data_IF_067329491727
#
_entry.id   IF_067329491727
#
_cell.length_a   1.000
_cell.length_b   1.000
_cell.length_c   1.000
_cell.angle_alpha   90.00
_cell.angle_beta   90.00
_cell.angle_gamma   90.00
#
_symmetry.space_group_name_H-M   'P 1'
#
loop_
_entity.id
_entity.type
_entity.pdbx_description
1 polymer ?
#
# COMPACT_ATOMS: atom_id res chain seq x y z
N UNK A 1 -18.00 9.69 -1.85
CA UNK A 1 -18.71 9.06 -0.87
C UNK A 1 -18.69 9.52 0.59
N UNK A 2 -19.76 9.30 1.52
CA UNK A 2 -19.45 9.77 3.06
C UNK A 2 -19.00 8.14 3.30
N UNK A 3 -17.82 8.35 4.28
CA UNK A 3 -17.59 7.25 4.82
C UNK A 3 -18.30 6.28 5.86
N UNK A 4 -19.51 6.77 6.04
CA UNK A 4 -20.47 5.73 7.20
C UNK A 4 -21.27 4.77 5.76
N UNK A 5 -21.07 5.15 4.28
CA UNK A 5 -21.71 3.98 3.52
C UNK A 5 -20.39 2.34 3.57
N UNK A 6 -19.25 2.66 4.30
CA UNK A 6 -18.86 1.63 3.75
C UNK A 6 -19.37 0.60 4.74
N UNK A 7 -19.16 -0.70 4.59
CA UNK A 7 -19.50 -1.74 5.24
C UNK A 7 -18.84 -1.97 6.52
N UNK A 8 -19.78 -2.02 7.90
CA UNK A 8 -18.82 -2.17 9.00
C UNK A 8 -18.44 -1.11 9.66
N UNK A 9 -18.67 0.52 9.24
CA UNK A 9 -18.47 1.49 9.50
C UNK A 9 -19.09 2.11 10.88
N UNK A 10 -20.82 2.34 10.11
CA UNK A 10 -21.73 2.68 11.14
C UNK A 10 -21.32 3.81 12.01
N UNK A 11 -22.65 4.49 12.16
CA UNK A 11 -22.35 5.91 12.96
C UNK A 11 -21.48 6.25 14.26
N UNK A 12 -21.02 5.35 14.73
CA UNK A 12 -19.77 5.14 15.90
C UNK A 12 -18.36 5.37 15.16
N UNK A 13 -18.25 4.48 14.36
CA UNK A 13 -16.69 4.50 13.86
C UNK A 13 -16.70 5.87 13.01
N UNK A 14 -18.03 6.32 12.17
CA UNK A 14 -17.96 7.63 11.08
C UNK A 14 -17.86 8.64 12.20
N UNK A 15 -18.25 8.84 13.12
CA UNK A 15 -17.96 9.86 13.77
C UNK A 15 -16.75 10.02 14.38
N UNK A 16 -16.11 9.34 14.39
CA UNK A 16 -14.80 9.04 15.51
C UNK A 16 -13.73 8.99 14.61
N UNK A 17 -13.89 8.72 12.83
CA UNK A 17 -12.88 8.92 11.81
C UNK A 17 -13.05 10.17 11.15
N UNK A 18 -14.88 11.19 11.25
CA UNK A 18 -14.71 12.32 11.33
C UNK A 18 -13.75 13.16 12.07
N UNK A 19 -14.22 13.20 13.56
CA UNK A 19 -12.79 13.75 14.38
C UNK A 19 -11.59 13.38 13.95
N UNK A 20 -11.26 12.45 13.53
CA UNK A 20 -9.52 11.91 13.19
C UNK A 20 -9.17 13.11 11.34
N UNK A 21 -10.32 13.62 10.94
CA UNK A 21 -10.17 14.03 9.83
C UNK A 21 -10.19 13.60 8.26
N UNK A 22 -11.46 12.68 8.56
CA UNK A 22 -12.24 11.57 7.66
C UNK A 22 -13.26 11.71 7.27
N UNK A 23 -13.70 12.67 6.50
CA UNK A 23 -14.94 12.55 6.01
C UNK A 23 -15.83 11.74 5.26
N UNK A 24 -14.87 11.63 4.07
CA UNK A 24 -15.28 10.62 2.81
C UNK A 24 -14.38 9.63 2.63
N UNK A 25 -15.06 8.22 1.83
CA UNK A 25 -14.23 6.95 1.28
C UNK A 25 -13.08 7.48 0.37
N UNK A 26 -13.45 8.63 -0.54
CA UNK A 26 -12.25 9.09 -1.09
C UNK A 26 -10.72 9.37 -0.52
N UNK A 27 -10.89 10.32 0.97
CA UNK A 27 -9.85 10.46 1.41
C UNK A 27 -9.00 9.09 2.37
N UNK A 28 -10.05 8.09 2.77
CA UNK A 28 -9.60 6.79 3.52
C UNK A 28 -8.93 5.92 2.42
N UNK A 29 -9.37 6.05 1.44
CA UNK A 29 -9.02 5.08 0.49
C UNK A 29 -7.33 5.68 -0.22
N UNK A 30 -6.91 6.86 -0.04
CA UNK A 30 -5.59 7.16 -0.25
C UNK A 30 -4.79 6.95 1.02
N UNK A 31 -5.24 6.39 2.07
CA UNK A 31 -3.69 6.13 3.09
C UNK A 31 -2.46 5.72 3.19
N UNK A 32 -1.80 5.95 3.08
CA UNK A 32 -0.82 4.52 3.67
C UNK A 32 -0.79 4.02 4.76
N UNK A 33 -0.08 3.10 5.23
CA UNK A 33 0.18 2.36 6.45
C UNK A 33 0.36 3.24 7.72
N UNK A 34 1.22 4.20 7.43
CA UNK A 34 1.79 4.64 8.69
C UNK A 34 0.61 5.98 8.82
N UNK A 35 0.10 6.40 7.78
CA UNK A 35 -1.11 7.28 7.91
C UNK A 35 -2.25 6.68 8.56
N UNK A 36 -2.90 4.83 8.09
CA UNK A 36 -3.49 4.17 8.62
C UNK A 36 -3.59 4.40 10.38
N UNK A 37 -2.17 4.33 10.52
CA UNK A 37 -1.52 3.88 12.25
C UNK A 37 -2.22 5.03 12.98
N UNK A 38 -1.96 6.37 12.39
CA UNK A 38 -1.69 7.75 12.66
C UNK A 38 -3.34 7.80 13.22
N UNK A 39 -3.97 7.44 12.11
CA UNK A 39 -5.39 7.84 11.94
C UNK A 39 -6.36 7.18 13.13
N UNK A 40 -5.62 5.54 13.10
CA UNK A 40 -6.03 5.09 14.53
C UNK A 40 -5.93 5.00 16.00
N UNK A 41 -4.39 5.70 15.68
CA UNK A 41 -4.15 6.03 17.01
C UNK A 41 -5.03 7.43 17.72
N UNK A 42 -5.51 8.39 16.60
CA UNK A 42 -5.58 9.28 16.88
C UNK A 42 -7.38 8.87 17.22
N UNK A 43 -8.33 7.79 16.31
CA UNK A 43 -9.68 7.71 16.41
C UNK A 43 -9.67 6.71 17.45
N UNK A 44 -9.02 5.99 18.26
CA UNK A 44 -8.92 5.15 19.28
C UNK A 44 -9.66 3.66 18.57
N UNK A 45 -8.80 3.36 17.21
CA UNK A 45 -9.64 2.11 16.93
C UNK A 45 -8.39 1.49 16.36
N UNK A 46 -8.62 -0.11 15.99
CA UNK A 46 -7.68 -0.79 15.33
C UNK A 46 -7.40 -0.50 14.18
N UNK A 47 -5.83 -0.40 14.13
CA UNK A 47 -5.50 -0.02 12.73
C UNK A 47 -5.69 -1.25 11.70
N UNK A 48 -5.67 -2.42 11.69
CA UNK A 48 -6.72 -3.61 10.85
C UNK A 48 -8.12 -2.99 10.93
N UNK A 49 -8.59 -2.65 11.49
CA UNK A 49 -10.10 -2.03 11.25
C UNK A 49 -10.20 -0.89 10.40
N UNK A 50 -9.24 0.34 10.65
CA UNK A 50 -9.17 0.84 9.14
C UNK A 50 -8.45 0.57 8.71
N UNK A 51 -7.77 -0.46 8.39
CA UNK A 51 -7.12 -0.82 7.25
C UNK A 51 -8.22 -1.40 6.46
N UNK A 52 -9.19 -2.44 6.88
CA UNK A 52 -10.15 -3.38 6.10
C UNK A 52 -11.03 -2.20 5.43
N UNK A 53 -11.35 -1.31 6.38
CA UNK A 53 -11.81 -0.34 5.63
C UNK A 53 -12.00 0.73 4.40
N UNK A 54 -10.05 0.60 4.76
CA UNK A 54 -9.24 1.62 3.35
C UNK A 54 -9.42 0.33 2.16
N UNK A 55 -9.64 -0.82 2.61
CA UNK A 55 -9.16 -2.02 1.65
C UNK A 55 -10.93 -1.44 0.79
N UNK A 56 -11.88 -1.53 1.32
CA UNK A 56 -13.04 -1.39 0.95
C UNK A 56 -13.30 -0.25 0.46
N UNK A 57 -12.75 1.16 0.39
CA UNK A 57 -12.74 2.51 -0.03
C UNK A 57 -11.74 2.51 -1.31
N UNK A 58 -11.08 1.29 -1.22
CA UNK A 58 -9.95 1.36 -2.54
C UNK A 58 -11.25 0.84 -3.81
N UNK A 59 -11.43 -0.35 -3.56
CA UNK A 59 -12.54 -1.28 -4.40
C UNK A 59 -13.86 -0.10 -5.00
N UNK A 60 -14.49 0.64 -4.12
CA UNK A 60 -15.30 1.37 -4.15
C UNK A 60 -15.26 2.80 -5.00
N UNK A 61 -14.02 2.62 -5.55
CA UNK A 61 -13.60 3.79 -6.87
C UNK A 61 -13.91 3.18 -7.79
N UNK A 62 -14.32 2.29 -7.83
CA UNK A 62 -14.12 1.65 -9.15
C UNK A 62 -16.34 1.57 -9.46
N UNK A 63 -16.67 2.27 -10.97
CA UNK A 63 -17.88 1.97 -10.87
C UNK A 63 -18.54 0.88 -11.02
N UNK A 64 -19.73 0.65 -10.23
CA UNK A 64 -20.49 -0.10 -10.14
C UNK A 64 -20.10 -1.17 -8.55
N UNK A 65 -18.99 -0.73 -7.92
CA UNK A 65 -18.91 -2.23 -6.37
C UNK A 65 -19.13 -0.79 -5.76
N UNK A 66 -20.42 -1.09 -5.13
CA UNK A 66 -20.83 -0.63 -3.86
C UNK A 66 -20.28 -1.12 -2.38
N UNK A 67 -20.86 -0.82 -1.33
CA UNK A 67 -20.34 -1.31 -0.29
C UNK A 67 -20.74 -2.65 -0.29
N UNK A 68 -21.31 -3.48 -0.67
CA UNK A 68 -21.59 -5.20 -0.22
C UNK A 68 -20.72 -5.90 -1.03
N UNK A 69 -20.09 -5.64 -2.40
CA UNK A 69 -19.30 -5.68 -3.61
C UNK A 69 -17.78 -5.63 -2.54
N UNK A 70 -17.57 -4.38 -2.18
CA UNK A 70 -16.36 -3.74 -2.11
C UNK A 70 -16.17 -5.20 -0.48
N UNK A 71 -17.34 -5.28 0.24
CA UNK A 71 -16.93 -6.33 1.43
C UNK A 71 -16.63 -7.80 0.47
N UNK A 72 -17.49 -7.99 -0.12
CA UNK A 72 -17.50 -9.94 -0.85
C UNK A 72 -16.37 -9.71 -1.24
N UNK A 73 -15.59 -8.90 -2.01
CA UNK A 73 -14.26 -9.38 -2.80
C UNK A 73 -13.76 -9.03 -1.92
N UNK A 74 -13.45 -8.32 -0.31
CA UNK A 74 -12.35 -8.05 0.65
C UNK A 74 -12.07 -9.25 0.81
N UNK A 75 -13.63 -10.24 1.51
CA UNK A 75 -13.86 -11.16 1.95
C UNK A 75 -13.32 -12.37 1.24
N UNK A 76 -12.75 -12.46 0.12
CA UNK A 76 -12.34 -13.19 -1.14
C UNK A 76 -10.56 -13.20 -0.87
N UNK A 77 -10.48 -12.21 -0.61
CA UNK A 77 -9.06 -12.20 -0.60
C UNK A 77 -8.58 -10.92 -2.26
N UNK A 78 -9.35 -10.25 -2.47
CA UNK A 78 -9.49 -9.66 -3.17
C UNK A 78 -9.97 -8.32 -2.85
N UNK A 79 -8.37 -7.40 -2.19
CA UNK A 79 -8.81 -6.33 -1.00
C UNK A 79 -8.25 -5.07 -1.48
N UNK A 80 -8.20 -4.59 -3.10
CA UNK A 80 -7.69 -3.59 -3.69
C UNK A 80 -7.95 -3.52 -4.92
N UNK A 81 -8.05 -2.09 -5.91
CA UNK A 81 -8.11 -2.30 -6.83
C UNK A 81 -6.70 -2.95 -7.97
N UNK A 82 -5.63 -2.84 -7.41
CA UNK A 82 -4.62 -3.68 -7.95
C UNK A 82 -4.55 -4.71 -8.06
N UNK A 83 -5.19 -5.25 -6.97
CA UNK A 83 -5.40 -7.14 -6.81
C UNK A 83 -6.37 -7.55 -7.95
N UNK A 84 -7.66 -6.92 -7.87
CA UNK A 84 -8.34 -7.01 -8.85
C UNK A 84 -7.94 -6.87 -10.68
N UNK A 85 -7.25 -6.00 -10.26
CA UNK A 85 -6.73 -5.39 -12.00
C UNK A 85 -5.78 -6.78 -12.52
N UNK A 86 -5.36 -7.80 -11.48
CA UNK A 86 -4.59 -9.13 -11.55
C UNK A 86 -5.77 -10.41 -11.67
N UNK A 87 -6.66 -9.82 -11.03
CA UNK A 87 -7.50 -11.61 -11.91
C UNK A 87 -8.49 -11.70 -12.94
N UNK A 88 -8.89 -12.99 -13.09
CA UNK A 88 -9.50 -13.76 -14.02
C UNK A 88 -11.16 -13.62 -13.89
N UNK A 89 -12.10 -13.53 -14.79
CA UNK A 89 -13.33 -12.99 -13.86
C UNK A 89 -14.33 -14.04 -13.36
N UNK A 90 -13.61 -15.50 -13.85
CA UNK A 90 -14.43 -16.59 -13.90
C UNK A 90 -14.48 -16.98 -12.59
N UNK A 91 -12.71 -16.67 -12.44
CA UNK A 91 -12.01 -17.23 -10.34
C UNK A 91 -12.99 -16.61 -9.88
N UNK A 92 -13.31 -14.89 -10.10
CA UNK A 92 -14.01 -13.70 -9.49
C UNK A 92 -15.07 -14.37 -8.53
N UNK A 93 -15.95 -15.01 -9.51
CA UNK A 93 -17.83 -15.14 -9.77
C UNK A 93 -17.46 -16.46 -8.72
N UNK A 94 -16.43 -17.27 -9.32
CA UNK A 94 -16.86 -18.55 -8.73
C UNK A 94 -16.34 -18.27 -6.73
N UNK A 95 -15.49 -17.17 -6.64
CA UNK A 95 -15.29 -17.28 -5.38
C UNK A 95 -16.25 -16.22 -4.81
N UNK A 96 -17.15 -15.28 -5.31
CA UNK A 96 -18.16 -14.50 -4.67
C UNK A 96 -19.43 -15.45 -4.54
N UNK A 97 -20.12 -16.63 -5.69
CA UNK A 97 -20.70 -17.62 -5.08
C UNK A 97 -20.59 -18.66 -4.35
N UNK A 98 -19.13 -18.91 -4.00
CA UNK A 98 -18.58 -19.52 -2.72
C UNK A 98 -19.11 -18.92 -1.69
N UNK A 99 -18.68 -17.83 -1.51
CA UNK A 99 -18.91 -16.71 -0.54
C UNK A 99 -20.69 -16.18 0.10
N UNK A 100 -21.14 -16.32 -0.92
CA UNK A 100 -22.51 -16.26 -0.52
C UNK A 100 -23.17 -17.66 -0.62
N UNK A 101 -23.16 -18.81 -0.47
CA UNK A 101 -23.79 -19.94 -0.12
C UNK A 101 -22.79 -20.07 1.29
N UNK A 102 -21.90 -19.35 1.93
CA UNK A 102 -21.84 -19.95 3.24
C UNK A 102 -21.87 -18.31 4.15
N UNK A 103 -22.24 -17.49 3.45
CA UNK A 103 -22.29 -16.12 3.71
C UNK A 103 -23.86 -15.33 3.27
N UNK A 104 -25.33 -16.05 3.18
CA UNK A 104 -25.98 -15.04 2.30
C UNK A 104 -26.41 -13.59 2.48
N UNK A 105 -26.24 -13.33 3.62
CA UNK A 105 -26.35 -12.29 3.88
C UNK A 105 -25.31 -10.75 3.81
N UNK A 106 -24.15 -11.14 3.04
CA UNK A 106 -23.38 -10.33 2.56
C UNK A 106 -23.66 -9.45 0.65
N UNK A 107 -24.15 -10.32 -0.07
CA UNK A 107 -24.84 -9.48 -0.96
C UNK A 107 -26.27 -9.56 -1.33
N UNK A 108 -27.08 -8.50 -1.32
CA UNK A 108 -28.29 -9.12 -1.92
C UNK A 108 -28.46 -9.93 -3.51
N UNK A 109 -27.46 -9.34 -4.29
CA UNK A 109 -27.42 -10.47 -5.43
C UNK A 109 -26.42 -10.39 -6.09
N UNK A 110 -26.08 -11.69 -6.80
CA UNK A 110 -25.25 -12.05 -7.08
C UNK A 110 -24.62 -11.18 -8.66
N UNK A 111 -23.37 -10.54 -8.77
CA UNK A 111 -23.18 -9.86 -9.48
C UNK A 111 -23.22 -10.53 -11.26
N UNK A 112 -23.48 -10.51 -12.54
CA UNK A 112 -23.61 -10.44 -13.46
C UNK A 112 -21.64 -10.80 -13.79
N UNK A 113 -21.76 -11.86 -15.02
CA UNK A 113 -20.22 -12.05 -15.14
C UNK A 113 -19.68 -10.25 -16.61
N UNK A 114 -20.58 -9.46 -17.01
CA UNK A 114 -20.38 -8.63 -17.55
C UNK A 114 -19.83 -7.24 -16.60
N UNK A 115 -20.73 -7.86 -15.44
CA UNK A 115 -20.10 -6.16 -14.41
C UNK A 115 -18.71 -7.03 -13.75
N UNK A 116 -18.19 -8.19 -13.54
CA UNK A 116 -16.76 -8.75 -13.14
C UNK A 116 -16.33 -8.31 -13.96
N UNK A 117 -16.28 -8.35 -15.19
CA UNK A 117 -15.62 -8.20 -16.60
C UNK A 117 -15.52 -6.75 -16.42
N UNK A 118 -16.41 -5.76 -16.12
CA UNK A 118 -16.15 -4.28 -16.28
C UNK A 118 -15.31 -3.56 -15.28
N UNK A 119 -15.47 -4.39 -13.85
CA UNK A 119 -14.55 -3.96 -12.54
C UNK A 119 -13.33 -4.41 -13.13
N UNK A 120 -13.31 -5.09 -13.39
CA UNK A 120 -11.50 -5.97 -13.75
C UNK A 120 -10.30 -4.53 -14.71
N UNK A 121 -11.46 -4.72 -15.65
CA UNK A 121 -11.17 -3.73 -17.22
C UNK A 121 -11.17 -2.50 -16.16
N UNK A 122 -12.14 -1.59 -15.43
CA UNK A 122 -11.69 -0.58 -14.91
C UNK A 122 -10.06 -0.62 -13.72
N UNK A 123 -10.13 -1.49 -13.31
CA UNK A 123 -8.71 -2.18 -12.72
C UNK A 123 -7.45 -1.62 -13.11
N UNK A 124 -7.94 -2.88 -14.19
CA UNK A 124 -6.59 -2.32 -15.25
C UNK A 124 -6.12 -1.08 -15.29
N UNK A 125 -7.09 -0.37 -16.32
CA UNK A 125 -7.04 0.72 -16.51
C UNK A 125 -6.61 1.59 -15.35
N UNK A 126 -7.21 1.41 -14.12
CA UNK A 126 -6.73 2.60 -12.98
C UNK A 126 -5.51 2.10 -12.73
N UNK A 127 -4.76 0.72 -12.55
CA UNK A 127 -3.64 0.47 -11.98
C UNK A 127 -2.67 1.07 -12.97
N UNK A 128 -2.89 0.92 -14.13
CA UNK A 128 -1.70 1.05 -15.51
C UNK A 128 -1.23 2.92 -15.10
N UNK A 129 -2.27 3.63 -15.00
CA UNK A 129 -2.43 4.84 -14.42
C UNK A 129 -2.00 5.03 -13.73
N UNK A 130 -1.98 4.60 -12.36
CA UNK A 130 -1.04 4.78 -11.00
C UNK A 130 0.11 4.22 -11.02
N UNK A 131 0.46 3.41 -12.06
CA UNK A 131 1.88 2.68 -11.99
C UNK A 131 2.62 3.65 -12.87
N UNK A 132 1.97 4.29 -13.65
CA UNK A 132 2.83 5.41 -14.79
C UNK A 132 3.20 6.28 -13.54
N UNK A 133 2.00 6.92 -13.05
CA UNK A 133 2.45 8.02 -12.58
C UNK A 133 2.89 7.71 -10.87
N UNK A 134 3.07 6.43 -10.43
CA UNK A 134 4.07 6.59 -9.23
C UNK A 134 5.36 6.32 -9.67
N UNK A 135 5.83 6.12 -10.73
CA UNK A 135 7.19 6.53 -11.35
C UNK A 135 7.82 7.80 -11.73
N UNK A 136 6.72 8.81 -11.54
CA UNK A 136 6.73 10.26 -11.63
C UNK A 136 6.77 11.42 -10.84
N UNK A 137 5.92 10.85 -9.47
CA UNK A 137 5.21 12.01 -8.75
C UNK A 137 5.46 11.61 -7.43
N UNK A 138 5.93 10.43 -6.42
CA UNK A 138 6.08 10.17 -4.90
C UNK A 138 6.81 11.35 -4.09
N UNK A 139 6.09 12.11 -3.38
CA UNK A 139 6.63 12.91 -2.69
C UNK A 139 7.26 11.74 -0.99
N UNK A 140 8.42 13.24 -0.78
CA UNK A 140 9.14 11.96 -0.28
C UNK A 140 9.05 12.21 1.43
N UNK A 141 7.67 12.59 1.67
CA UNK A 141 6.71 12.55 2.77
C UNK A 141 6.37 10.74 2.89
N UNK A 142 6.13 10.05 1.39
CA UNK A 142 5.47 8.69 1.50
C UNK A 142 6.44 7.83 1.63
N UNK A 143 7.82 8.25 2.01
CA UNK A 143 8.51 7.08 2.17
C UNK A 143 8.74 7.15 3.45
N UNK A 144 9.06 5.56 3.84
CA UNK A 144 8.65 5.37 5.26
C UNK A 144 10.00 5.68 6.46
N UNK A 145 9.60 6.10 7.23
CA UNK A 145 10.44 6.88 8.24
C UNK A 145 10.92 8.19 7.82
N UNK A 146 10.23 8.91 6.94
CA UNK A 146 10.48 10.38 6.59
C UNK A 146 9.44 11.19 7.35
N UNK A 147 8.72 11.00 6.99
CA UNK A 147 7.24 11.58 8.30
C UNK A 147 7.21 13.33 7.99
N UNK A 148 6.29 13.97 8.85
CA UNK A 148 6.04 15.33 7.98
C UNK A 148 7.77 16.40 8.57
N UNK A 149 8.39 16.22 10.04
CA UNK A 149 9.24 17.02 10.25
C UNK A 149 10.59 16.66 9.40
N UNK A 150 11.36 15.43 8.61
CA UNK A 150 12.08 15.60 8.05
C UNK A 150 11.85 15.55 6.48
N UNK A 151 10.53 15.30 5.79
CA UNK A 151 9.95 16.16 4.62
C UNK A 151 9.97 17.59 4.60
N UNK A 152 9.52 18.19 5.54
CA UNK A 152 9.35 19.72 5.48
C UNK A 152 11.14 20.36 5.41
N UNK A 153 12.25 19.73 5.98
CA UNK A 153 13.29 19.97 6.09
C UNK A 153 14.21 19.47 4.23
N UNK A 154 13.77 18.48 3.73
CA UNK A 154 14.05 17.92 2.63
C UNK A 154 13.41 18.84 1.28
N UNK A 155 12.14 19.19 1.81
CA UNK A 155 11.49 19.79 0.69
C UNK A 155 12.17 21.27 0.42
N UNK A 156 12.27 22.57 1.45
CA UNK A 156 13.29 23.65 1.87
C UNK A 156 15.06 22.70 1.01
N UNK A 157 15.18 21.84 1.53
CA UNK A 157 16.56 21.61 0.70
C UNK A 157 16.29 21.55 -0.88
N UNK A 158 15.40 21.07 -1.26
CA UNK A 158 14.86 21.12 -2.84
C UNK A 158 14.79 19.60 -2.93
N UNK A 159 14.62 18.71 -2.49
CA UNK A 159 14.73 17.11 -2.49
C UNK A 159 13.10 17.25 -2.07
N UNK A 160 12.02 16.63 -3.20
CA UNK A 160 10.90 16.72 -2.67
C UNK A 160 10.49 15.92 -2.94
N UNK A 161 10.97 14.97 -4.06
CA UNK A 161 10.12 14.05 -4.91
C UNK A 161 11.13 12.76 -4.68
N UNK A 162 10.37 11.42 -4.93
CA UNK A 162 10.94 10.15 -4.51
C UNK A 162 12.82 9.80 -5.79
N UNK A 163 12.39 10.37 -6.54
CA UNK A 163 13.55 10.76 -7.88
C UNK A 163 14.82 11.62 -7.70
N UNK A 164 14.05 12.51 -6.76
CA UNK A 164 15.16 13.24 -5.92
C UNK A 164 16.61 12.68 -5.44
N UNK A 165 16.07 11.48 -4.59
CA UNK A 165 16.85 11.19 -3.42
C UNK A 165 17.43 9.78 -4.31
N UNK A 166 16.92 9.41 -5.19
CA UNK A 166 17.50 8.18 -5.98
C UNK A 166 19.29 8.91 -6.48
N UNK A 167 19.00 10.07 -7.10
CA UNK A 167 19.95 10.82 -7.73
C UNK A 167 21.30 11.32 -6.94
N UNK A 168 21.17 11.24 -5.71
CA UNK A 168 22.04 11.94 -4.54
C UNK A 168 23.79 10.52 -5.20
N UNK A 169 24.55 11.84 -5.26
CA UNK A 169 25.78 10.85 -4.83
C UNK A 169 26.11 11.30 -3.27
N UNK A 170 27.35 10.15 -3.01
CA UNK A 170 28.00 10.29 -1.54
C UNK A 170 28.53 11.99 -0.98
N UNK A 171 28.82 12.82 -2.10
CA UNK A 171 28.85 14.23 -1.92
C UNK A 171 27.75 14.78 -1.58
N UNK A 172 26.74 14.62 -2.23
CA UNK A 172 25.79 15.35 -2.30
C UNK A 172 24.39 15.22 -0.97
N UNK A 173 25.09 13.95 -0.31
CA UNK A 173 24.12 13.50 0.70
C UNK A 173 24.82 13.77 2.02
N UNK A 174 25.89 14.32 2.00
CA UNK A 174 27.04 15.07 3.12
C UNK A 174 26.27 16.44 2.81
N UNK A 175 26.55 17.13 1.86
CA UNK A 175 25.86 18.26 1.62
C UNK A 175 24.77 18.71 2.20
N UNK A 176 23.54 17.37 1.35
CA UNK A 176 22.07 17.68 1.87
C UNK A 176 21.83 17.07 3.61
N UNK A 177 22.87 16.67 4.28
CA UNK A 177 23.21 16.14 5.50
C UNK A 177 23.22 17.63 6.33
N UNK A 178 24.31 18.27 6.49
CA UNK A 178 25.04 19.65 6.79
C UNK A 178 24.04 20.81 6.63
N UNK A 179 23.22 20.65 5.23
CA UNK A 179 22.15 21.74 5.07
C UNK A 179 20.92 21.46 5.42
N UNK A 180 20.38 19.94 5.83
CA UNK A 180 19.03 20.02 7.03
C UNK A 180 19.31 19.91 8.18
N UNK A 181 20.38 19.07 8.84
CA UNK A 181 20.64 18.99 10.08
C UNK A 181 20.27 17.30 10.28
N UNK A 182 20.27 16.69 9.61
CA UNK A 182 19.60 15.27 9.00
C UNK A 182 20.67 14.69 8.98
N UNK A 183 21.19 13.12 9.76
CA UNK A 183 22.19 12.65 9.54
C UNK A 183 22.47 11.78 8.23
N UNK A 184 23.49 11.75 7.69
CA UNK A 184 23.97 10.81 6.09
C UNK A 184 23.63 9.57 6.15
N UNK A 185 23.74 8.90 7.75
CA UNK A 185 22.82 7.57 7.48
C UNK A 185 21.03 7.38 7.28
N UNK A 186 20.64 8.56 7.64
CA UNK A 186 19.48 8.33 7.55
C UNK A 186 18.89 9.17 5.76
N UNK A 187 19.77 9.72 5.62
CA UNK A 187 19.40 10.07 4.24
C UNK A 187 19.54 9.10 3.31
N UNK A 188 20.95 7.96 3.37
CA UNK A 188 21.32 6.72 2.62
C UNK A 188 20.18 5.65 2.85
N UNK A 189 19.85 5.57 4.52
CA UNK A 189 18.62 4.67 4.23
C UNK A 189 17.22 5.28 3.12
N UNK A 190 16.97 6.47 2.93
CA UNK A 190 16.00 6.74 2.46
C UNK A 190 15.89 6.51 1.25
N UNK A 191 17.47 6.81 0.75
CA UNK A 191 17.56 6.47 -0.64
C UNK A 191 17.70 5.22 -0.95
N UNK A 192 17.99 4.43 -0.65
CA UNK A 192 17.68 2.59 -0.27
C UNK A 192 16.67 2.35 -0.60
N UNK A 193 15.52 2.96 0.08
CA UNK A 193 14.06 2.81 0.09
C UNK A 193 13.34 3.41 -1.24
N UNK A 194 14.09 4.34 -2.05
CA UNK A 194 13.72 5.11 -2.87
C UNK A 194 14.49 4.01 -4.13
N UNK A 195 15.42 3.72 -3.98
CA UNK A 195 16.02 2.78 -4.66
C UNK A 195 15.34 1.11 -4.96
N UNK A 196 15.17 0.43 -4.02
CA UNK A 196 14.27 -0.65 -3.70
C UNK A 196 12.50 -0.26 -4.43
N UNK A 197 12.18 0.73 -3.93
CA UNK A 197 10.67 1.18 -4.38
C UNK A 197 10.66 1.41 -5.92
N UNK A 198 11.76 1.32 -7.09
CA UNK A 198 11.70 1.27 -8.32
C UNK A 198 10.96 -0.64 -8.86
N UNK A 199 11.30 -1.37 -7.65
CA UNK A 199 10.61 -2.72 -8.47
C UNK A 199 9.23 -2.43 -8.06
N UNK A 200 8.52 -3.20 -9.22
CA UNK A 200 6.76 -3.17 -9.12
C UNK A 200 6.49 -4.03 -8.14
N UNK A 201 5.30 -3.89 -6.88
CA UNK A 201 5.20 -4.59 -5.99
C UNK A 201 5.84 -3.87 -4.29
N UNK A 202 7.18 -3.37 -4.71
CA UNK A 202 7.80 -2.74 -3.40
C UNK A 202 7.40 -1.45 -3.26
N UNK A 203 6.98 -1.27 -1.99
CA UNK A 203 6.29 0.20 -1.78
C UNK A 203 7.09 0.83 -0.71
N UNK A 204 6.67 2.00 0.16
CA UNK A 204 7.45 1.94 1.34
C UNK A 204 7.52 1.24 2.55
N UNK A 205 6.77 0.58 2.82
CA UNK A 205 6.58 -0.44 4.00
C UNK A 205 7.26 -1.78 3.29
N UNK A 206 7.56 -2.14 2.46
CA UNK A 206 8.34 -3.18 2.22
C UNK A 206 9.96 -3.34 1.88
N UNK A 207 10.01 -1.67 1.12
CA UNK A 207 11.33 -1.07 1.28
C UNK A 207 11.85 -1.07 2.39
N UNK A 208 10.98 -0.67 3.55
CA UNK A 208 11.91 -0.45 5.00
C UNK A 208 11.95 -1.77 5.57
N UNK A 209 10.79 -2.60 5.50
CA UNK A 209 11.03 -4.12 5.82
C UNK A 209 11.88 -5.09 4.98
N UNK A 210 12.30 -5.19 3.85
CA UNK A 210 13.81 -5.27 3.18
C UNK A 210 15.05 -5.03 3.80
N UNK A 211 14.72 -3.82 3.61
CA UNK A 211 16.56 -2.83 4.33
C UNK A 211 16.80 -3.01 6.08
N UNK A 212 15.59 -3.63 6.45
CA UNK A 212 15.55 -3.74 8.06
C UNK A 212 15.84 -5.08 8.45
N UNK A 213 15.72 -5.92 7.45
CA UNK A 213 16.25 -7.40 7.30
C UNK A 213 18.06 -7.53 6.45
N UNK A 214 18.68 -6.57 6.11
CA UNK A 214 19.96 -6.41 5.51
C UNK A 214 19.67 -6.81 4.17
N UNK A 215 18.19 -6.24 3.53
CA UNK A 215 18.05 -6.28 2.26
C UNK A 215 17.96 -5.00 1.46
N UNK A 216 18.73 -3.95 1.61
CA UNK A 216 19.16 -2.53 1.05
C UNK A 216 19.22 -2.00 -0.04
N UNK A 217 19.54 -2.43 -0.98
CA UNK A 217 19.50 -2.52 -2.84
C UNK A 217 18.96 -3.43 -3.43
N UNK A 218 18.78 -2.86 -4.60
CA UNK A 218 18.84 -4.12 -6.03
C UNK A 218 19.21 -4.91 -5.99
N UNK A 219 20.49 -4.79 -5.83
CA UNK A 219 21.74 -5.55 -6.14
C UNK A 219 21.92 -6.67 -5.18
N UNK A 220 21.49 -6.23 -3.82
CA UNK A 220 21.47 -7.50 -3.17
C UNK A 220 20.43 -7.92 -2.90
N UNK A 221 18.69 -7.74 -3.47
CA UNK A 221 17.46 -8.32 -3.68
C UNK A 221 17.93 -9.64 -4.67
N UNK A 222 18.45 -9.13 -5.67
CA UNK A 222 18.44 -9.66 -7.24
C UNK A 222 19.43 -11.27 -6.19
N UNK A 223 20.05 -11.21 -5.44
CA UNK A 223 21.25 -12.42 -5.24
C UNK A 223 20.14 -13.34 -4.08
N UNK A 224 19.24 -13.18 -3.25
CA UNK A 224 18.26 -13.81 -2.53
C UNK A 224 17.45 -14.79 -3.02
N UNK A 225 17.09 -15.58 -2.46
CA UNK A 225 16.40 -16.32 -2.13
C UNK A 225 14.87 -16.30 -1.82
N UNK A 226 13.91 -16.17 -2.76
CA UNK A 226 12.55 -16.00 -2.36
C UNK A 226 12.28 -16.75 -1.38
N UNK A 227 12.08 -17.57 -0.86
CA UNK A 227 11.55 -18.46 0.30
C UNK A 227 12.17 -17.71 1.46
N UNK A 228 13.74 -17.73 1.81
CA UNK A 228 14.05 -17.55 2.77
C UNK A 228 14.03 -15.83 3.07
N UNK A 229 13.68 -15.35 2.05
CA UNK A 229 13.49 -13.93 2.21
C UNK A 229 11.85 -13.33 2.63
N UNK A 230 10.98 -14.55 2.27
CA UNK A 230 9.66 -13.80 2.86
C UNK A 230 10.02 -14.84 4.40
N UNK A 231 10.61 -15.97 4.70
CA UNK A 231 10.64 -16.19 5.81
C UNK A 231 11.26 -15.10 7.37
N UNK A 232 12.15 -14.51 6.57
CA UNK A 232 12.90 -13.74 7.00
C UNK A 232 11.78 -12.36 7.17
N UNK A 233 11.08 -12.16 6.48
CA UNK A 233 9.57 -10.93 6.44
C UNK A 233 8.80 -11.14 7.29
N UNK A 234 8.28 -12.51 7.69
CA UNK A 234 7.36 -13.11 8.63
C UNK A 234 8.24 -12.86 10.26
N UNK A 235 9.51 -13.19 10.05
CA UNK A 235 10.47 -13.03 11.53
C UNK A 235 10.20 -11.69 11.64
N UNK A 236 10.38 -10.78 11.12
CA UNK A 236 10.75 -9.53 11.33
C UNK A 236 9.28 -8.97 11.35
N UNK A 237 8.10 -9.15 11.11
CA UNK A 237 6.89 -8.79 11.21
C UNK A 237 6.35 -9.43 12.44
N UNK A 238 6.73 -10.76 12.69
CA UNK A 238 6.15 -11.67 14.53
C UNK A 238 7.23 -10.59 15.73
N UNK A 239 8.02 -9.89 14.96
CA UNK A 239 9.07 -9.36 16.36
C UNK A 239 8.91 -8.06 16.37
N UNK A 240 8.38 -7.43 15.56
CA UNK A 240 7.38 -5.71 15.19
C UNK A 240 6.42 -5.51 14.86
N UNK A 241 5.28 -6.62 15.15
CA UNK A 241 3.96 -6.45 14.51
C UNK A 241 3.19 -4.85 14.60
N UNK A 242 2.77 -4.84 12.89
CA UNK A 242 2.16 -3.80 12.69
C UNK A 242 3.41 -2.48 11.97
N UNK A 243 4.22 -3.20 11.40
CA UNK A 243 5.46 -2.34 10.86
C UNK A 243 5.10 -2.83 9.11
N UNK A 244 4.90 -3.92 8.75
CA UNK A 244 4.36 -4.19 7.48
C UNK A 244 2.58 -4.34 7.61
N UNK A 245 1.76 -3.79 6.69
CA UNK A 245 0.38 -3.95 6.69
C UNK A 245 -0.03 -5.28 6.36
N UNK A 246 0.47 -5.85 6.03
CA UNK A 246 0.67 -7.41 4.98
C UNK A 246 1.58 -8.44 4.74
N UNK A 247 2.07 -9.18 5.17
CA UNK A 247 2.62 -10.37 4.28
C UNK A 247 2.63 -10.88 3.24
N UNK A 248 4.02 -10.31 2.33
CA UNK A 248 3.79 -10.14 0.54
C UNK A 248 3.22 -11.72 0.56
N UNK A 249 2.85 -12.42 -0.69
CA UNK A 249 2.85 -14.04 -1.00
C UNK A 249 4.37 -14.48 -1.21
N UNK A 250 4.52 -15.45 -2.10
CA UNK A 250 5.73 -16.00 -2.11
C UNK A 250 6.19 -15.74 -3.76
N UNK A 251 4.79 -15.64 -4.51
CA UNK A 251 5.04 -14.89 -5.59
C UNK A 251 5.46 -13.63 -5.64
N UNK A 252 4.98 -12.51 -5.35
CA UNK A 252 5.26 -11.65 -4.99
C UNK A 252 7.14 -11.22 -4.67
N UNK A 253 7.30 -11.88 -3.69
CA UNK A 253 9.07 -11.96 -3.47
C UNK A 253 9.66 -12.68 -4.58
N UNK A 254 9.12 -13.38 -5.31
CA UNK A 254 9.33 -14.01 -6.38
C UNK A 254 9.71 -12.64 -7.84
N UNK A 255 8.86 -12.15 -7.69
CA UNK A 255 8.36 -11.66 -8.86
C UNK A 255 9.70 -10.26 -8.77
N UNK A 256 9.83 -9.95 -7.32
CA UNK A 256 10.57 -8.71 -6.56
C UNK A 256 12.21 -9.43 -7.36
N UNK A 257 12.48 -10.23 -6.79
CA UNK A 257 14.09 -10.23 -7.15
C UNK A 257 13.99 -11.12 -8.86
N UNK A 258 13.08 -11.45 -9.76
CA UNK A 258 13.07 -11.22 -10.83
C UNK A 258 13.24 -10.71 -11.34
N UNK A 259 12.31 -8.99 -10.66
CA UNK A 259 12.92 -7.53 -11.39
C UNK A 259 14.24 -6.57 -11.22
N UNK A 260 14.47 -7.19 -9.74
CA UNK A 260 15.99 -6.94 -8.93
C UNK A 260 17.19 -6.99 -10.44
N UNK A 261 16.96 -8.68 -10.95
CA UNK A 261 17.63 -9.46 -11.84
C UNK A 261 18.14 -8.65 -12.92
N UNK A 262 17.01 -7.88 -13.22
CA UNK A 262 17.17 -7.44 -15.18
C UNK A 262 17.45 -5.66 -14.96
N UNK A 263 17.74 -4.75 -13.50
CA UNK A 263 17.99 -3.71 -13.04
C UNK A 263 19.46 -3.85 -13.15
#
# INVERSE_FOLDING_TARGET
MKIIEIEGIGKKYALKLGRAGLANVEDLSKLTWEQINEVAKKARISPKLVDKWQEQADLMALKGIGAEFAEALNKIGIDSVKELAKRNSAKVMEKIKALDKRRPNIIRKLPTKAQVDAWIKQAKELYEVKKVKKTAKMDVIDIEGIGETYAKKLNKAGVVKLEDLMTLTKAKIKELSVKTKISTKMIDKWQEHANLMKIDGIGPEYSDALNQIGIDSVKELAKRAPQGTLDKIVEFDKSRPNVIRKIPKLEDVKSWIAQAKKM
#
